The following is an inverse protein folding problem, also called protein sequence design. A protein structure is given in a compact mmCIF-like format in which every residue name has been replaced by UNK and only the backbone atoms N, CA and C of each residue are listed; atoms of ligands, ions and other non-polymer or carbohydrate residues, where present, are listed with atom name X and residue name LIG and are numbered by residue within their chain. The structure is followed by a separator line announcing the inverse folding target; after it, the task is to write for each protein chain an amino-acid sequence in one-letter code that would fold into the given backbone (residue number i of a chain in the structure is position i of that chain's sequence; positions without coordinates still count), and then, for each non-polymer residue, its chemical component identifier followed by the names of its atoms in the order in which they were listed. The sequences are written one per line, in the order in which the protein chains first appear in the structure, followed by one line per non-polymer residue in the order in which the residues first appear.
data_IF_231125210046
#
_entry.id   IF_231125210046
#
_cell.length_a   1.000
_cell.length_b   1.000
_cell.length_c   1.000
_cell.angle_alpha   90.00
_cell.angle_beta   90.00
_cell.angle_gamma   90.00
#
_symmetry.space_group_name_H-M   'P 1'
#
loop_
_entity.id
_entity.type
_entity.pdbx_description
1 polymer ?
#
# COMPACT_ATOMS: atom_id res chain seq x y z
N UNK A 1 9.56 -14.19 7.72
CA UNK A 1 9.22 -13.00 6.47
C UNK A 1 7.77 -12.16 6.69
N UNK A 2 7.82 -11.33 6.22
CA UNK A 2 6.93 -10.49 6.67
C UNK A 2 7.04 -9.69 8.24
N UNK A 3 8.12 -9.48 8.66
CA UNK A 3 8.40 -8.81 9.91
C UNK A 3 9.23 -7.47 9.09
N UNK A 4 8.48 -6.49 9.64
CA UNK A 4 8.85 -5.29 10.22
C UNK A 4 10.54 -4.89 10.43
N UNK A 5 11.37 -4.60 9.51
CA UNK A 5 12.56 -3.63 10.17
C UNK A 5 12.73 -2.51 9.88
N UNK A 6 13.22 -1.54 10.39
CA UNK A 6 13.15 -0.13 10.83
C UNK A 6 14.96 -0.12 10.20
N UNK A 7 14.45 1.02 9.69
CA UNK A 7 15.89 1.69 8.56
C UNK A 7 15.76 2.96 8.18
N UNK A 8 16.51 4.08 9.10
CA UNK A 8 16.31 5.62 8.70
C UNK A 8 14.87 5.87 8.77
N UNK A 9 14.16 5.16 9.77
CA UNK A 9 13.15 5.78 10.16
C UNK A 9 11.77 5.49 9.52
N UNK A 10 12.18 4.39 8.46
CA UNK A 10 11.24 3.65 7.68
C UNK A 10 11.13 2.30 7.85
N UNK A 11 9.58 1.82 7.48
CA UNK A 11 9.85 0.12 7.93
C UNK A 11 9.80 -0.42 6.63
N UNK A 12 10.92 -1.20 6.70
CA UNK A 12 10.72 -2.55 5.45
C UNK A 12 10.35 -3.85 5.67
N UNK A 13 9.65 -4.53 5.04
CA UNK A 13 9.48 -6.24 4.98
C UNK A 13 10.34 -6.47 3.83
N UNK A 14 10.01 -7.80 3.33
CA UNK A 14 10.27 -9.23 2.60
C UNK A 14 8.40 -9.63 2.35
N UNK A 15 7.85 -9.76 1.50
CA UNK A 15 6.63 -11.24 1.00
C UNK A 15 6.68 -11.26 -0.11
N UNK A 16 6.60 -12.15 -0.20
CA UNK A 16 6.23 -12.75 -1.70
C UNK A 16 5.52 -12.97 -2.38
N UNK A 17 5.19 -12.40 -3.87
CA UNK A 17 4.22 -12.64 -4.56
C UNK A 17 3.29 -13.75 -4.93
N UNK A 18 2.45 -14.11 -4.67
CA UNK A 18 1.52 -15.45 -4.71
C UNK A 18 1.07 -15.71 -6.16
N UNK A 19 0.43 -16.23 -6.37
CA UNK A 19 -0.45 -16.71 -7.39
C UNK A 19 -1.41 -15.60 -7.76
N UNK A 20 -1.69 -15.28 -9.26
CA UNK A 20 -1.99 -14.22 -9.22
C UNK A 20 -1.34 -12.77 -8.88
N UNK A 21 -0.62 -12.58 -8.19
CA UNK A 21 0.09 -11.25 -7.57
C UNK A 21 -0.61 -11.13 -6.57
N UNK A 22 -0.87 -12.19 -5.81
CA UNK A 22 -1.24 -11.92 -4.38
C UNK A 22 0.17 -11.61 -3.63
N UNK A 23 -0.42 -10.03 -2.45
CA UNK A 23 0.26 -10.28 -1.42
C UNK A 23 -0.48 -10.27 -0.19
N UNK A 24 0.19 -10.89 0.51
CA UNK A 24 -0.33 -11.76 2.03
C UNK A 24 0.37 -11.00 3.19
N UNK A 25 -0.60 -10.08 3.56
CA UNK A 25 0.00 -9.51 4.92
C UNK A 25 -0.49 -10.40 6.62
N UNK A 26 0.58 -10.70 7.31
CA UNK A 26 0.62 -11.33 8.31
C UNK A 26 -0.43 -10.66 9.37
N UNK A 27 -0.86 -11.35 10.59
CA UNK A 27 -1.53 -10.58 10.97
C UNK A 27 -1.17 -9.31 12.47
N UNK A 28 0.24 -9.51 12.44
CA UNK A 28 1.46 -9.03 12.94
C UNK A 28 1.65 -7.58 12.28
N UNK A 29 1.97 -7.60 10.84
CA UNK A 29 2.43 -6.81 9.54
C UNK A 29 0.92 -6.09 9.69
N UNK A 30 -0.15 -6.36 9.76
CA UNK A 30 -1.73 -6.00 9.71
C UNK A 30 -1.52 -4.95 10.69
N UNK A 31 -1.30 -5.53 12.05
CA UNK A 31 -1.07 -5.00 13.44
C UNK A 31 -0.31 -3.16 13.46
N UNK A 32 1.17 -3.82 13.06
CA UNK A 32 2.29 -2.74 12.71
C UNK A 32 1.59 -1.39 11.52
N UNK A 33 0.86 -1.66 10.39
CA UNK A 33 0.83 -0.92 9.36
C UNK A 33 -0.51 -0.11 9.67
N UNK A 34 -1.23 -0.98 11.07
CA UNK A 34 -2.55 -0.67 11.32
C UNK A 34 -3.41 -0.32 10.32
N UNK A 35 -3.84 -1.95 9.37
CA UNK A 35 -4.94 -2.17 8.73
C UNK A 35 -6.04 -2.96 9.74
N UNK A 36 -6.59 -3.32 8.90
CA UNK A 36 -8.03 -4.27 9.08
C UNK A 36 -8.66 -5.40 7.79
N UNK A 37 -9.64 -6.27 7.81
CA UNK A 37 -9.72 -6.14 7.01
C UNK A 37 -11.05 -5.80 6.44
N UNK A 38 -11.14 -5.44 4.86
CA UNK A 38 -12.11 -4.37 4.45
C UNK A 38 -11.22 -2.67 4.92
N UNK A 39 -10.22 -2.39 5.05
CA UNK A 39 -9.30 -1.26 4.97
C UNK A 39 -9.19 -1.03 3.04
N UNK A 40 -9.68 0.10 3.01
CA UNK A 40 -9.55 0.81 1.79
C UNK A 40 -8.02 0.66 1.55
N UNK A 41 -7.66 0.47 0.21
CA UNK A 41 -5.81 1.12 0.29
C UNK A 41 -5.98 1.93 -1.34
N UNK A 42 -5.69 3.31 -1.08
CA UNK A 42 -5.37 3.98 -2.33
C UNK A 42 -3.73 3.36 -3.26
N UNK A 43 -4.34 2.77 -4.26
CA UNK A 43 -3.04 2.18 -5.22
C UNK A 43 -2.97 3.54 -5.88
N UNK A 44 -1.41 4.05 -5.77
CA UNK A 44 -0.86 4.84 -6.39
C UNK A 44 -0.13 4.28 -7.51
N UNK A 45 0.20 4.39 -8.93
CA UNK A 45 1.12 4.06 -9.77
C UNK A 45 2.08 4.94 -9.89
N UNK A 46 3.14 4.57 -9.02
CA UNK A 46 4.57 5.51 -9.64
C UNK A 46 5.20 4.96 -11.09
N UNK A 47 6.46 3.94 -11.25
CA UNK A 47 6.51 3.82 -12.41
C UNK A 47 6.28 1.76 -12.42
N UNK A 48 7.29 1.85 -13.67
CA UNK A 48 7.18 0.37 -13.90
C UNK A 48 7.18 -0.79 -13.16
N UNK A 49 8.12 0.10 -12.05
CA UNK A 49 8.78 -1.14 -11.58
C UNK A 49 8.40 -0.90 -10.18
N UNK A 50 7.61 -0.05 -9.90
CA UNK A 50 7.01 -0.24 -8.12
C UNK A 50 5.87 1.05 -8.18
N UNK A 51 4.86 -0.02 -7.20
CA UNK A 51 3.63 1.14 -6.62
C UNK A 51 3.68 1.38 -5.42
N UNK A 52 2.80 2.52 -4.64
CA UNK A 52 2.69 2.73 -3.60
C UNK A 52 1.30 2.86 -3.25
N UNK A 53 0.89 1.76 -2.25
CA UNK A 53 -0.11 1.61 -1.39
C UNK A 53 -0.25 3.26 -0.02
N UNK A 54 -1.39 3.74 -0.30
CA UNK A 54 -1.64 4.80 1.29
C UNK A 54 -3.04 3.82 1.65
N UNK A 55 -2.99 4.05 3.19
CA UNK A 55 -3.87 3.86 3.73
C UNK A 55 -4.36 4.68 4.65
N UNK A 56 -3.66 6.11 4.95
CA UNK A 56 -4.44 7.53 5.34
C UNK A 56 -3.95 8.40 4.60
N UNK A 57 -3.73 9.37 4.63
CA UNK A 57 -3.31 10.87 4.80
C UNK A 57 -3.93 12.30 3.94
N UNK A 58 -3.61 12.84 3.28
CA UNK A 58 -4.03 14.39 2.75
C UNK A 58 -4.11 13.27 1.51
N UNK A 59 -3.40 12.88 1.04
CA UNK A 59 -3.93 12.04 -1.08
C UNK A 59 -5.54 11.60 -0.50
N UNK A 60 -5.84 10.86 0.73
CA UNK A 60 -7.15 10.62 0.29
C UNK A 60 -8.39 11.98 0.17
N UNK A 61 -8.24 12.80 1.16
CA UNK A 61 -9.04 13.83 0.46
C UNK A 61 -8.71 14.22 -1.00
N UNK A 62 -7.85 14.39 -1.40
CA UNK A 62 -7.49 14.68 -2.80
C UNK A 62 -8.09 13.64 -3.84
N UNK A 63 -7.49 12.26 -3.40
CA UNK A 63 -8.60 11.16 -4.26
C UNK A 63 -10.46 11.30 -4.63
N UNK A 64 -10.96 11.39 -3.39
CA UNK A 64 -12.25 11.77 -3.04
C UNK A 64 -13.01 13.29 -3.55
N UNK A 65 -11.60 14.21 -3.77
CA UNK A 65 -12.41 15.24 -4.29
C UNK A 65 -12.32 15.48 -5.93
N UNK A 66 -11.68 14.54 -6.24
CA UNK A 66 -10.95 14.58 -7.88
C UNK A 66 -12.39 13.90 -8.46
N UNK A 67 -12.81 15.02 -9.39
CA UNK A 67 -13.91 14.77 -10.50
C UNK A 67 -13.65 14.39 -11.92
N UNK A 68 -12.41 14.59 -12.50
CA UNK A 68 -11.70 14.14 -13.48
C UNK A 68 -11.60 12.89 -13.65
N UNK A 69 -10.58 12.59 -15.04
CA UNK A 69 -10.64 11.28 -15.48
C UNK A 69 -9.16 11.28 -15.56
N UNK A 70 -8.55 9.82 -15.10
CA UNK A 70 -7.10 10.08 -14.96
C UNK A 70 -6.70 8.95 -16.31
N UNK A 71 -6.72 9.93 -17.57
CA UNK A 71 -5.96 9.14 -18.34
C UNK A 71 -4.28 8.83 -18.27
N UNK A 72 -4.35 7.25 -19.72
CA UNK A 72 -3.65 6.27 -19.10
C UNK A 72 -2.76 6.67 -20.65
N UNK A 73 -1.81 7.33 -20.36
CA UNK A 73 -0.36 7.31 -21.66
C UNK A 73 -0.38 6.06 -21.70
#
# INVERSE_FOLDING_TARGET
MGKLITYKGRGYTWVPIGEGGMISLTPELMRALRLQVHSELLAIRGSNIAFTMGAKGPLWGKAQAFNGEITRY
#
